data_IF_891270087386
#
_entry.id   IF_891270087386
#
_cell.length_a   1.000
_cell.length_b   1.000
_cell.length_c   1.000
_cell.angle_alpha   90.00
_cell.angle_beta   90.00
_cell.angle_gamma   90.00
#
_symmetry.space_group_name_H-M   'P 1'
#
loop_
_entity.id
_entity.type
_entity.pdbx_description
1 polymer ?
#
# COMPACT_ATOMS: atom_id res chain seq x y z
N UNK A 1 -24.18 -8.96 -8.14
CA UNK A 1 -22.69 -7.93 -8.30
C UNK A 1 -21.78 -8.39 -9.47
N UNK A 2 -21.25 -7.82 -10.05
CA UNK A 2 -20.13 -9.01 -10.91
C UNK A 2 -18.65 -8.74 -9.71
N UNK A 3 -17.99 -9.94 -9.37
CA UNK A 3 -17.04 -10.05 -8.56
C UNK A 3 -15.97 -9.23 -9.36
N UNK A 4 -16.14 -7.89 -8.38
CA UNK A 4 -14.96 -7.24 -8.56
C UNK A 4 -13.61 -7.80 -8.43
N UNK A 5 -12.72 -8.28 -9.89
CA UNK A 5 -11.10 -9.31 -9.10
C UNK A 5 -10.66 -8.19 -8.01
N UNK A 6 -10.49 -8.79 -6.92
CA UNK A 6 -9.12 -8.34 -5.61
C UNK A 6 -7.85 -8.50 -6.41
N UNK A 7 -7.18 -7.90 -5.91
CA UNK A 7 -5.49 -8.48 -6.13
C UNK A 7 -5.20 -8.73 -4.31
N UNK A 8 -4.61 -9.69 -4.27
CA UNK A 8 -3.98 -10.12 -3.41
C UNK A 8 -2.55 -9.46 -3.23
N UNK A 9 -2.21 -8.76 -1.85
CA UNK A 9 -1.03 -8.49 -1.98
C UNK A 9 -0.16 -8.43 -0.09
N UNK A 10 0.91 -7.83 -0.43
CA UNK A 10 1.64 -8.23 0.89
C UNK A 10 2.11 -6.75 1.14
N UNK A 11 1.79 -6.62 2.70
CA UNK A 11 1.58 -5.03 2.73
C UNK A 11 3.28 -4.77 3.48
N UNK A 12 3.67 -3.44 2.86
CA UNK A 12 4.95 -2.89 3.94
C UNK A 12 4.21 -1.33 3.99
N UNK A 13 4.92 -1.56 5.30
CA UNK A 13 5.14 -0.02 6.06
C UNK A 13 5.79 0.58 6.23
N UNK A 14 6.28 2.23 6.23
CA UNK A 14 6.96 2.65 6.52
C UNK A 14 6.77 3.98 7.34
N UNK A 15 7.13 4.11 8.01
CA UNK A 15 7.00 6.03 8.69
C UNK A 15 8.39 6.78 8.28
N UNK A 16 8.50 7.63 7.71
CA UNK A 16 9.42 8.32 7.18
C UNK A 16 9.88 9.81 8.44
N UNK A 17 11.10 10.09 8.34
CA UNK A 17 11.50 11.67 8.80
C UNK A 17 10.81 12.44 9.29
N UNK A 18 10.33 12.48 7.68
CA UNK A 18 9.35 13.93 7.57
C UNK A 18 7.84 13.37 8.18
N UNK A 19 7.40 12.51 8.70
CA UNK A 19 5.86 12.19 9.32
C UNK A 19 5.20 11.62 8.43
N UNK A 20 5.61 11.30 7.06
CA UNK A 20 4.79 10.69 6.37
C UNK A 20 4.46 8.87 6.83
N UNK A 21 3.47 8.59 6.61
CA UNK A 21 2.90 7.08 6.51
C UNK A 21 2.85 6.62 5.41
N UNK A 22 4.18 5.38 4.92
CA UNK A 22 3.74 4.81 3.48
C UNK A 22 3.30 3.76 3.73
N UNK A 23 2.09 2.90 2.88
CA UNK A 23 1.85 1.73 2.85
C UNK A 23 1.94 1.78 1.32
N UNK A 24 2.46 0.43 0.93
CA UNK A 24 2.73 0.01 -0.07
C UNK A 24 2.16 -1.64 -0.31
N UNK A 25 1.67 -1.81 -1.16
CA UNK A 25 0.90 -3.10 -1.53
C UNK A 25 1.37 -3.66 -2.56
N UNK A 26 2.50 -5.01 -2.26
CA UNK A 26 3.27 -5.52 -3.18
C UNK A 26 2.07 -6.92 -3.39
N UNK A 27 2.15 -6.85 -4.96
CA UNK A 27 1.14 -7.77 -5.69
C UNK A 27 1.57 -9.00 -5.14
N UNK A 28 1.01 -10.27 -5.09
CA UNK A 28 1.89 -11.55 -4.34
C UNK A 28 1.69 -12.27 -6.17
N UNK A 29 1.37 -12.41 -7.10
CA UNK A 29 0.99 -12.59 -8.48
C UNK A 29 1.55 -12.33 -9.40
N UNK A 30 2.13 -11.25 -9.16
CA UNK A 30 2.54 -9.37 -10.44
C UNK A 30 3.66 -8.70 -9.61
N UNK A 31 4.12 -8.13 -11.01
CA UNK A 31 5.21 -6.88 -10.16
C UNK A 31 4.67 -5.72 -10.04
N UNK A 32 3.92 -5.97 -10.02
CA UNK A 32 2.63 -4.65 -9.79
C UNK A 32 2.52 -4.14 -8.18
N UNK A 33 2.41 -2.97 -8.26
CA UNK A 33 3.11 -2.32 -6.88
C UNK A 33 1.81 -1.26 -6.61
N UNK A 34 1.18 -0.90 -5.67
CA UNK A 34 0.61 0.43 -5.27
C UNK A 34 1.07 0.81 -3.95
N UNK A 35 0.90 2.54 -3.74
CA UNK A 35 1.58 2.91 -2.46
C UNK A 35 0.27 4.16 -2.07
N UNK A 36 0.28 3.86 -1.05
CA UNK A 36 -0.78 5.06 -0.18
C UNK A 36 0.23 5.66 0.26
N UNK A 37 -0.03 7.18 0.82
CA UNK A 37 0.45 7.73 1.65
C UNK A 37 -0.13 8.91 2.19
N UNK A 38 0.30 8.57 3.40
CA UNK A 38 -0.67 9.46 4.34
C UNK A 38 0.18 10.86 5.68
N UNK A 39 -0.26 12.21 5.63
CA UNK A 39 0.77 12.60 6.58
C UNK A 39 -0.07 12.36 8.08
N UNK A 40 1.01 11.75 8.63
CA UNK A 40 0.91 11.41 9.76
C UNK A 40 1.26 12.10 11.73
N UNK A 41 1.72 13.69 10.58
CA UNK A 41 1.91 14.80 11.50
C UNK A 41 0.43 15.24 12.50
N UNK A 42 0.82 15.85 13.68
CA UNK A 42 0.02 16.03 14.58
C UNK A 42 -0.83 17.33 14.00
#
# INVERSE_FOLDING_TARGET
>A
MPSRPFVPVRFQSRVTELGMFELWCHSSQSDRNWKLEFNARS
#
